data_IF_451479753674
#
_entry.id   IF_451479753674
#
_cell.length_a   1.000
_cell.length_b   1.000
_cell.length_c   1.000
_cell.angle_alpha   90.00
_cell.angle_beta   90.00
_cell.angle_gamma   90.00
#
_symmetry.space_group_name_H-M   'P 1'
#
loop_
_entity.id
_entity.type
_entity.pdbx_description
1 polymer ?
#
# COMPACT_ATOMS: atom_id res chain seq x y z
N UNK A 1 0.99 2.32 1.38
CA UNK A 1 -0.18 0.85 1.18
C UNK A 1 -0.99 1.01 0.21
N UNK A 2 -1.90 2.32 0.71
CA UNK A 2 -2.88 3.17 0.10
C UNK A 2 -2.84 3.32 -1.02
N UNK A 3 -1.17 3.53 -2.25
CA UNK A 3 -1.42 4.42 -2.89
C UNK A 3 -1.43 3.43 -4.38
N UNK A 4 -1.77 1.80 -4.11
CA UNK A 4 -1.96 0.79 -4.68
C UNK A 4 -3.96 0.71 -4.96
N UNK A 5 -4.51 0.78 -3.68
CA UNK A 5 -5.39 0.57 -3.74
C UNK A 5 -6.76 1.52 -4.63
N UNK A 6 -7.76 1.40 -5.05
CA UNK A 6 -8.53 2.34 -6.16
C UNK A 6 -9.53 2.71 -5.09
N UNK A 7 -9.69 4.32 -5.66
CA UNK A 7 -10.64 4.77 -4.63
C UNK A 7 -11.96 4.64 -4.80
N UNK A 8 -13.32 4.38 -3.76
CA UNK A 8 -14.43 3.41 -3.63
C UNK A 8 -15.43 5.14 -3.07
N UNK A 9 -16.47 5.28 -4.65
CA UNK A 9 -17.07 6.47 -4.56
C UNK A 9 -17.94 6.25 -3.08
N UNK A 10 -18.22 5.40 -2.40
CA UNK A 10 -19.25 4.96 -1.56
C UNK A 10 -18.63 4.97 0.33
N UNK A 11 -17.15 4.85 0.08
CA UNK A 11 -16.51 4.83 1.22
C UNK A 11 -15.16 4.87 1.18
N UNK A 12 -14.61 5.63 2.36
CA UNK A 12 -12.87 6.45 2.32
C UNK A 12 -12.34 5.43 2.19
N UNK A 13 -11.12 5.74 1.56
CA UNK A 13 -10.10 4.85 1.28
C UNK A 13 -9.41 3.87 2.34
N UNK A 14 -9.61 4.58 3.77
CA UNK A 14 -8.85 4.27 4.90
C UNK A 14 -9.49 2.89 5.47
N UNK A 15 -11.07 3.49 5.68
CA UNK A 15 -12.25 1.94 5.35
C UNK A 15 -11.85 1.21 5.08
N UNK A 16 -12.00 0.96 3.71
CA UNK A 16 -11.41 0.07 2.61
C UNK A 16 -10.16 -0.83 2.97
N UNK A 17 -9.09 0.21 3.46
CA UNK A 17 -7.71 -0.58 4.08
C UNK A 17 -8.14 -1.90 5.05
N UNK A 18 -8.60 -1.00 6.02
CA UNK A 18 -9.14 -1.52 7.26
C UNK A 18 -9.79 -3.00 7.11
N UNK A 19 -10.83 -2.74 6.29
CA UNK A 19 -11.65 -4.21 5.81
C UNK A 19 -11.11 -5.23 5.17
N UNK A 20 -10.24 -4.74 3.79
CA UNK A 20 -8.70 -5.93 3.62
C UNK A 20 -7.71 -6.27 4.44
N UNK A 21 -7.25 -5.89 5.73
CA UNK A 21 -7.00 -6.13 6.54
C UNK A 21 -7.47 -7.06 7.86
N UNK A 22 -8.77 -7.34 7.21
CA UNK A 22 -9.71 -8.25 8.04
C UNK A 22 -10.54 -7.81 9.28
N UNK A 23 -10.49 -6.29 9.44
CA UNK A 23 -11.72 -5.30 10.43
C UNK A 23 -12.69 -5.49 10.08
N UNK A 24 -13.64 -5.92 10.90
CA UNK A 24 -15.09 -5.53 10.71
C UNK A 24 -15.73 -4.20 11.23
N UNK A 25 -15.88 -3.31 9.90
CA UNK A 25 -16.30 -2.31 10.30
C UNK A 25 -17.50 -1.62 10.11
N UNK A 26 -18.73 -3.00 9.90
CA UNK A 26 -19.82 -3.00 9.91
C UNK A 26 -20.64 -2.24 10.91
N UNK A 27 -19.82 -2.25 12.13
CA UNK A 27 -20.64 -2.08 13.22
C UNK A 27 -20.48 -0.44 13.56
N UNK A 28 -19.10 0.10 13.12
CA UNK A 28 -18.65 1.57 13.30
C UNK A 28 -18.83 2.41 12.06
N UNK A 29 -18.71 2.07 10.96
CA UNK A 29 -19.10 2.87 9.29
C UNK A 29 -20.30 2.18 8.83
N UNK A 30 -21.02 2.49 8.89
CA UNK A 30 -22.61 2.32 7.86
C UNK A 30 -22.10 2.12 6.32
N UNK A 31 -21.25 3.15 6.24
CA UNK A 31 -20.38 3.08 4.91
C UNK A 31 -19.67 2.29 4.48
N UNK A 32 -19.28 1.17 5.74
CA UNK A 32 -18.44 0.02 5.04
C UNK A 32 -19.03 -1.08 4.33
N UNK A 33 -18.34 -1.60 3.66
CA UNK A 33 -18.95 -2.90 2.43
C UNK A 33 -18.36 -3.64 2.75
N UNK A 34 -18.35 -4.77 2.25
CA UNK A 34 -17.41 -6.20 2.54
C UNK A 34 -16.27 -6.18 1.73
N UNK A 35 -15.13 -7.09 1.96
CA UNK A 35 -14.26 -7.55 1.10
C UNK A 35 -14.47 -7.73 -0.04
N UNK A 36 -15.17 -8.21 0.03
CA UNK A 36 -16.04 -9.39 -1.85
C UNK A 36 -16.70 -8.05 -2.36
N UNK A 37 -17.68 -7.62 -1.92
CA UNK A 37 -18.22 -5.78 -2.87
C UNK A 37 -17.00 -5.12 -3.28
N UNK A 38 -16.02 -4.89 -2.04
CA UNK A 38 -15.02 -3.94 -2.66
C UNK A 38 -13.76 -4.75 -3.98
N UNK A 39 -13.87 -5.97 -4.24
CA UNK A 39 -13.00 -6.57 -4.69
C UNK A 39 -13.59 -6.34 -5.97
N UNK A 40 -15.34 -6.79 -6.19
CA UNK A 40 -15.69 -6.98 -7.42
C UNK A 40 -15.97 -5.10 -7.95
N UNK A 41 -16.32 -3.93 -6.92
CA UNK A 41 -16.03 -3.20 -7.17
C UNK A 41 -14.42 -2.26 -7.65
N UNK A 42 -13.44 -2.99 -7.06
CA UNK A 42 -12.22 -2.34 -8.01
C UNK A 42 -11.94 -3.45 -8.94
N UNK A 43 -12.14 -4.43 -9.44
CA UNK A 43 -11.90 -4.93 -10.31
C UNK A 43 -10.52 -5.91 -10.09
N UNK A 44 -10.21 -6.94 -11.25
CA UNK A 44 -8.85 -7.73 -11.17
C UNK A 44 -7.62 -6.05 -11.35
N UNK A 45 -7.63 -5.88 -11.85
CA UNK A 45 -6.55 -5.15 -11.80
C UNK A 45 -6.16 -3.74 -10.47
N UNK A 46 -7.11 -3.86 -9.63
CA UNK A 46 -6.91 -3.45 -8.13
C UNK A 46 -5.37 -3.67 -7.50
N UNK A 47 -4.46 -2.68 -7.68
CA UNK A 47 -3.00 -3.25 -7.00
C UNK A 47 -1.98 -3.01 -8.04
N UNK A 48 -2.35 -3.10 -9.60
CA UNK A 48 -1.21 -3.18 -10.16
C UNK A 48 -0.74 -1.85 -10.54
N UNK A 49 -1.42 -0.98 -9.94
CA UNK A 49 -0.64 0.51 -10.30
C UNK A 49 0.14 1.16 -9.36
N UNK A 50 0.58 2.26 -8.74
CA UNK A 50 0.77 2.98 -7.80
C UNK A 50 2.29 2.47 -7.65
N UNK A 51 2.59 3.28 -6.29
CA UNK A 51 4.02 3.14 -6.03
C UNK A 51 5.12 1.32 -5.37
N UNK A 52 5.69 0.80 -5.65
CA UNK A 52 5.94 -0.62 -4.93
C UNK A 52 6.67 -0.26 -3.75
N UNK A 53 6.04 -0.40 -2.64
CA UNK A 53 7.10 -0.20 -1.46
C UNK A 53 7.71 -1.03 -0.94
N UNK A 54 8.05 -2.53 -1.71
CA UNK A 54 9.12 -3.49 -2.00
C UNK A 54 9.92 -2.84 -2.64
N UNK A 55 9.70 -2.42 -3.94
CA UNK A 55 10.79 -2.27 -4.60
C UNK A 55 11.33 -1.06 -3.77
N UNK A 56 10.52 0.34 -2.95
CA UNK A 56 11.13 1.39 -2.68
C UNK A 56 11.90 0.92 -1.66
N UNK A 57 11.77 -0.40 -0.87
CA UNK A 57 12.48 -0.41 0.88
C UNK A 57 13.53 -1.09 0.52
N UNK A 58 13.87 -1.98 -0.99
CA UNK A 58 14.82 -2.45 -1.41
C UNK A 58 16.02 -1.61 -1.89
N UNK A 59 15.58 -0.46 -2.58
CA UNK A 59 15.86 0.54 -3.19
C UNK A 59 16.85 1.46 -1.95
N UNK A 60 15.75 1.67 -0.88
CA UNK A 60 16.31 2.55 0.25
C UNK A 60 17.40 1.64 1.06
N UNK A 61 17.19 -0.22 1.46
CA UNK A 61 17.68 -0.67 2.06
C UNK A 61 20.09 -0.89 1.13
N UNK A 62 19.42 -0.86 0.01
CA UNK A 62 20.78 -1.07 -0.63
C UNK A 62 21.41 0.45 -0.43
N UNK A 63 20.63 1.55 -0.81
CA UNK A 63 21.13 3.23 -0.40
C UNK A 63 21.92 3.63 0.78
N UNK A 64 21.37 2.73 1.71
CA UNK A 64 21.75 3.11 3.11
C UNK A 64 22.46 2.08 4.23
N UNK A 65 22.16 0.66 3.76
CA UNK A 65 23.31 -0.19 4.56
C UNK A 65 23.84 -0.89 3.70
N UNK A 66 24.55 -0.44 2.51
CA UNK A 66 25.67 -0.65 2.12
C UNK A 66 26.90 -0.84 2.90
N UNK A 67 27.47 0.14 3.78
CA UNK A 67 28.09 0.33 4.63
C UNK A 67 27.66 0.45 6.06
N UNK A 68 28.29 -0.48 7.21
CA UNK A 68 27.95 -0.14 8.70
C UNK A 68 28.33 0.50 9.14
N UNK A 69 29.65 1.21 8.88
CA UNK A 69 30.07 2.35 9.33
C UNK A 69 29.61 3.63 9.12
N UNK A 70 29.53 3.80 7.75
CA UNK A 70 28.90 5.17 7.20
C UNK A 70 27.35 4.91 7.40
N UNK A 71 26.13 6.09 7.85
CA UNK A 71 25.39 6.27 7.84
C UNK A 71 24.77 7.16 6.67
N UNK A 72 25.91 7.72 5.75
CA UNK A 72 25.46 8.34 4.44
C UNK A 72 25.01 7.58 3.52
N UNK A 73 23.56 7.90 2.39
CA UNK A 73 22.95 8.01 1.75
C UNK A 73 24.22 7.23 0.50
N UNK A 74 24.48 6.33 -0.46
CA UNK A 74 25.30 6.27 -1.38
C UNK A 74 24.28 6.68 -2.75
N UNK A 75 24.94 7.42 -3.38
CA UNK A 75 23.78 7.35 -4.78
C UNK A 75 24.46 6.23 -5.76
N UNK A 76 25.28 5.64 -5.51
CA UNK A 76 25.14 4.11 -6.54
C UNK A 76 24.26 3.00 -6.67
N UNK A 77 23.91 3.47 -5.28
CA UNK A 77 22.92 2.37 -5.03
C UNK A 77 21.47 2.31 -5.35
N UNK A 78 21.54 3.86 -5.46
CA UNK A 78 20.28 4.17 -5.81
C UNK A 78 19.56 3.93 -6.99
N UNK A 79 19.98 4.03 -8.28
CA UNK A 79 19.89 3.45 -9.49
C UNK A 79 19.93 1.95 -9.94
N UNK A 80 19.94 1.00 -8.65
CA UNK A 80 19.86 0.16 -8.87
C UNK A 80 19.13 -1.21 -7.81
#
# INVERSE_FOLDING_TARGET
VSTRLAEHDNSPLYTKMRVYDGENLKDIDPKAKSVQEYRDAAGVDEGMTGVSTRFAFKILSQTFNYDTKEVAADPVHLMY
#
